data_IF_527762580808
#
_entry.id   IF_527762580808
#
_cell.length_a   1.000
_cell.length_b   1.000
_cell.length_c   1.000
_cell.angle_alpha   90.00
_cell.angle_beta   90.00
_cell.angle_gamma   90.00
#
_symmetry.space_group_name_H-M   'P 1'
#
loop_
_entity.id
_entity.type
_entity.pdbx_description
1 polymer ?
#
# COMPACT_ATOMS: atom_id res chain seq x y z
N UNK A 1 -52.93 -15.68 1.37
CA UNK A 1 -51.67 -16.47 1.87
C UNK A 1 -50.91 -15.33 2.00
N UNK A 2 -49.99 -15.02 2.89
CA UNK A 2 -48.95 -14.04 3.34
C UNK A 2 -47.77 -14.89 2.76
N UNK A 3 -46.88 -14.46 1.71
CA UNK A 3 -45.55 -14.52 1.45
C UNK A 3 -44.84 -15.15 2.74
N UNK A 4 -44.14 -16.19 2.87
CA UNK A 4 -43.01 -16.43 3.80
C UNK A 4 -42.08 -15.14 3.64
N UNK A 5 -41.85 -14.39 5.12
CA UNK A 5 -41.22 -13.22 5.30
C UNK A 5 -39.38 -13.97 4.76
N UNK A 6 -38.35 -13.31 3.80
CA UNK A 6 -36.94 -13.93 3.66
C UNK A 6 -36.80 -13.78 5.07
N UNK A 7 -35.66 -14.63 5.30
CA UNK A 7 -34.84 -14.34 6.79
C UNK A 7 -33.58 -13.22 6.47
N UNK A 8 -33.71 -12.52 7.21
CA UNK A 8 -32.54 -11.86 7.43
C UNK A 8 -31.27 -12.22 6.96
N UNK A 9 -31.00 -11.96 6.08
CA UNK A 9 -29.07 -11.89 5.88
C UNK A 9 -28.16 -11.17 5.54
N UNK A 10 -27.00 -11.06 5.94
CA UNK A 10 -25.96 -10.28 6.13
C UNK A 10 -25.07 -10.68 5.85
N UNK A 11 -24.52 -9.13 4.82
CA UNK A 11 -23.25 -9.60 4.25
C UNK A 11 -22.42 -8.72 4.70
N UNK A 12 -20.92 -8.88 5.10
CA UNK A 12 -19.84 -7.99 5.44
C UNK A 12 -18.92 -8.06 4.29
N UNK A 13 -18.41 -6.75 3.89
CA UNK A 13 -17.53 -6.70 2.95
C UNK A 13 -16.91 -5.30 2.90
N UNK A 14 -15.61 -5.57 2.22
CA UNK A 14 -14.98 -4.19 1.97
C UNK A 14 -15.47 -3.45 1.55
N UNK A 15 -15.71 -1.88 1.79
CA UNK A 15 -16.53 -0.67 0.63
C UNK A 15 -15.24 -0.54 -0.62
N UNK A 16 -16.03 -0.63 -1.76
CA UNK A 16 -15.29 -0.76 -2.73
C UNK A 16 -14.75 1.04 -3.52
N UNK A 17 -13.25 1.32 -3.25
CA UNK A 17 -12.96 2.35 -3.76
C UNK A 17 -12.67 3.08 -2.33
N UNK A 18 -12.84 2.59 -1.08
CA UNK A 18 -12.70 3.04 0.05
C UNK A 18 -11.58 2.41 1.11
N UNK A 19 -10.44 2.86 1.58
CA UNK A 19 -9.48 1.73 2.36
C UNK A 19 -10.19 1.60 3.35
N UNK A 20 -9.66 0.28 4.32
CA UNK A 20 -10.34 0.22 5.49
C UNK A 20 -11.50 0.33 5.98
N UNK A 21 -12.44 0.72 4.80
CA UNK A 21 -13.92 0.49 5.54
C UNK A 21 -14.77 -0.29 5.26
N UNK A 22 -16.03 -0.70 5.53
CA UNK A 22 -16.61 -2.10 5.77
C UNK A 22 -17.86 -1.68 5.71
N UNK A 23 -18.34 -2.59 4.98
CA UNK A 23 -19.82 -2.30 4.01
C UNK A 23 -20.90 -3.36 4.78
N UNK A 24 -21.50 -3.41 5.74
CA UNK A 24 -22.61 -4.16 5.88
C UNK A 24 -24.25 -4.38 5.13
N UNK A 25 -24.56 -5.37 4.14
CA UNK A 25 -25.36 -5.50 2.57
C UNK A 25 -26.48 -6.29 3.61
N UNK A 26 -27.65 -5.71 3.84
CA UNK A 26 -28.99 -6.81 4.07
C UNK A 26 -29.50 -6.90 3.21
N UNK A 27 -30.03 -8.05 3.62
CA UNK A 27 -30.94 -8.56 2.44
C UNK A 27 -32.34 -9.77 3.17
N UNK A 28 -33.43 -9.51 2.58
CA UNK A 28 -34.38 -10.19 3.30
C UNK A 28 -35.06 -8.78 4.30
N UNK A 29 -36.01 -9.60 5.29
CA UNK A 29 -37.15 -8.40 6.47
C UNK A 29 -35.92 -8.02 7.33
N UNK A 30 -35.23 -6.72 7.35
CA UNK A 30 -34.28 -6.39 8.49
C UNK A 30 -34.77 -6.46 10.03
N UNK A 31 -34.80 -6.94 10.86
CA UNK A 31 -34.94 -6.86 12.25
C UNK A 31 -34.45 -5.71 12.75
N UNK A 32 -35.07 -5.16 13.72
CA UNK A 32 -34.40 -3.53 14.04
C UNK A 32 -33.56 -4.40 14.94
N UNK A 33 -33.69 -5.38 15.34
CA UNK A 33 -32.36 -5.83 15.89
C UNK A 33 -30.89 -5.74 15.18
N UNK A 34 -31.45 -6.30 14.78
CA UNK A 34 -29.59 -6.48 13.78
C UNK A 34 -28.94 -5.35 13.76
N UNK A 35 -30.14 -4.19 13.16
CA UNK A 35 -29.46 -3.09 12.66
C UNK A 35 -28.89 -2.16 14.33
N UNK A 36 -29.57 -2.36 15.07
CA UNK A 36 -28.74 -2.13 16.10
C UNK A 36 -28.03 -2.46 16.78
N UNK A 37 -27.76 -3.86 16.64
CA UNK A 37 -26.58 -4.43 16.87
C UNK A 37 -25.24 -4.11 16.08
N UNK A 38 -25.50 -3.76 14.68
CA UNK A 38 -24.69 -3.06 13.99
C UNK A 38 -24.19 -1.63 14.49
N UNK A 39 -25.08 -1.20 14.64
CA UNK A 39 -25.01 0.55 14.92
C UNK A 39 -24.00 0.37 16.31
N UNK A 40 -24.32 -0.73 17.58
CA UNK A 40 -23.78 -0.60 18.46
C UNK A 40 -22.09 -0.97 18.29
N UNK A 41 -21.83 -1.69 17.06
CA UNK A 41 -20.20 -1.83 16.62
C UNK A 41 -20.05 -0.56 16.15
N UNK A 42 -20.65 0.49 15.09
CA UNK A 42 -20.03 1.31 14.76
C UNK A 42 -20.89 1.67 13.62
N UNK A 43 -21.61 0.56 12.69
CA UNK A 43 -22.14 0.69 11.64
C UNK A 43 -23.05 1.75 11.77
N UNK A 44 -23.05 2.79 10.27
CA UNK A 44 -23.96 3.64 9.96
C UNK A 44 -25.31 3.35 8.66
N UNK A 45 -26.03 3.80 9.04
CA UNK A 45 -27.24 3.90 7.38
C UNK A 45 -26.75 4.42 6.88
N UNK A 46 -26.14 3.68 5.46
CA UNK A 46 -25.77 4.68 3.93
C UNK A 46 -26.55 4.63 3.14
N UNK A 47 -27.90 3.51 2.98
CA UNK A 47 -28.78 3.21 2.25
C UNK A 47 -29.63 2.73 3.16
N UNK A 48 -31.05 2.21 2.34
CA UNK A 48 -31.91 1.54 3.13
C UNK A 48 -31.57 -0.10 3.39
N UNK A 49 -30.72 -0.62 2.75
CA UNK A 49 -30.16 -1.94 3.09
C UNK A 49 -28.43 -2.19 3.43
N UNK A 50 -28.06 -0.64 3.53
CA UNK A 50 -26.46 -0.84 3.27
C UNK A 50 -26.05 -0.11 4.36
N UNK A 51 -25.35 -0.29 5.61
CA UNK A 51 -25.18 0.31 6.23
C UNK A 51 -23.49 0.41 6.03
N UNK A 52 -22.82 1.39 7.08
CA UNK A 52 -21.21 1.45 6.44
C UNK A 52 -20.28 1.70 8.09
N UNK A 53 -19.38 0.78 8.39
CA UNK A 53 -18.16 1.26 9.37
C UNK A 53 -17.16 2.18 8.78
N UNK A 54 -16.92 3.28 8.97
CA UNK A 54 -15.40 3.72 8.91
C UNK A 54 -14.83 4.27 10.13
N UNK A 55 -13.82 4.82 10.46
CA UNK A 55 -13.46 4.42 11.54
C UNK A 55 -12.10 5.83 11.75
N UNK A 56 -11.42 6.32 12.39
CA UNK A 56 -10.48 7.38 12.60
C UNK A 56 -8.97 6.63 12.92
N UNK A 57 -9.68 5.17 13.68
CA UNK A 57 -8.50 3.78 14.13
C UNK A 57 -8.10 2.93 13.69
N UNK A 58 -8.85 2.85 12.26
CA UNK A 58 -7.85 2.19 10.91
C UNK A 58 -8.51 0.54 12.01
N UNK A 59 -9.59 -0.23 13.21
CA UNK A 59 -9.75 -1.38 13.46
C UNK A 59 -10.94 -2.08 13.19
N UNK A 60 -11.27 -1.47 11.34
CA UNK A 60 -12.73 -1.64 11.27
C UNK A 60 -13.20 -2.99 10.92
N UNK A 61 -12.06 -4.44 10.57
CA UNK A 61 -11.73 -5.38 10.19
C UNK A 61 -11.98 -5.82 11.70
N UNK A 62 -11.26 -5.57 13.01
CA UNK A 62 -11.87 -6.40 14.11
C UNK A 62 -13.09 -6.05 14.80
N UNK A 63 -13.57 -4.62 14.37
CA UNK A 63 -15.05 -4.57 15.30
C UNK A 63 -16.17 -4.73 14.05
N UNK A 64 -15.57 -5.52 12.89
CA UNK A 64 -16.63 -5.97 11.91
C UNK A 64 -16.67 -7.55 12.50
N UNK A 65 -15.65 -8.05 12.51
CA UNK A 65 -15.61 -9.39 13.25
C UNK A 65 -16.11 -9.35 14.67
N UNK A 66 -16.03 -8.37 15.83
CA UNK A 66 -17.02 -9.00 17.02
C UNK A 66 -18.77 -8.31 16.41
N UNK A 67 -19.11 -7.40 15.30
CA UNK A 67 -20.22 -7.25 15.02
C UNK A 67 -20.84 -8.66 14.45
N UNK A 68 -19.94 -9.82 13.93
CA UNK A 68 -20.51 -11.14 12.84
C UNK A 68 -20.78 -11.69 14.17
N UNK A 69 -19.88 -11.96 15.30
CA UNK A 69 -19.87 -12.71 16.51
C UNK A 69 -21.31 -12.34 16.97
N UNK A 70 -21.56 -11.20 17.31
CA UNK A 70 -22.44 -11.19 18.40
C UNK A 70 -23.88 -10.83 17.22
N UNK A 71 -23.99 -10.63 15.88
CA UNK A 71 -25.22 -11.25 15.21
C UNK A 71 -25.33 -12.38 14.74
N UNK A 72 -24.50 -13.50 14.90
CA UNK A 72 -24.57 -15.01 14.43
C UNK A 72 -24.73 -15.53 16.14
N UNK A 73 -24.89 -14.78 17.09
CA UNK A 73 -25.38 -15.17 18.59
C UNK A 73 -26.72 -15.17 18.65
N UNK A 74 -27.16 -13.95 18.10
CA UNK A 74 -28.85 -13.74 17.99
C UNK A 74 -29.46 -14.91 16.65
N UNK A 75 -28.36 -15.81 15.97
CA UNK A 75 -29.03 -16.00 14.69
C UNK A 75 -29.08 -15.80 13.22
N UNK A 76 -28.69 -14.87 13.73
CA UNK A 76 -28.54 -13.84 12.23
C UNK A 76 -27.52 -14.87 10.77
N UNK A 77 -27.88 -14.88 9.65
CA UNK A 77 -26.76 -15.87 8.85
C UNK A 77 -25.89 -14.70 9.03
N UNK A 78 -24.75 -14.45 8.98
CA UNK A 78 -23.77 -13.64 8.54
C UNK A 78 -22.65 -14.32 7.52
N UNK A 79 -22.60 -13.64 6.25
CA UNK A 79 -21.59 -14.55 5.25
C UNK A 79 -20.42 -12.87 5.53
N UNK A 80 -18.88 -13.70 5.57
CA UNK A 80 -18.23 -12.17 5.65
C UNK A 80 -16.95 -12.81 4.09
N UNK A 81 -17.46 -11.75 3.57
CA UNK A 81 -16.43 -11.94 1.91
C UNK A 81 -14.83 -12.55 2.22
N UNK A 82 -14.34 -13.28 1.73
CA UNK A 82 -12.79 -13.73 1.29
C UNK A 82 -11.79 -12.59 1.83
N UNK A 83 -12.16 -11.51 1.21
CA UNK A 83 -11.24 -10.27 1.35
C UNK A 83 -11.15 -9.41 2.32
N UNK A 84 -12.39 -9.68 3.04
CA UNK A 84 -12.91 -8.90 4.52
C UNK A 84 -12.53 -10.35 5.90
N UNK A 85 -12.31 -11.39 5.44
CA UNK A 85 -11.85 -12.27 6.21
C UNK A 85 -10.44 -12.46 6.61
N UNK A 86 -9.86 -12.48 5.05
CA UNK A 86 -8.36 -11.81 5.79
C UNK A 86 -8.09 -10.94 6.25
N UNK A 87 -8.49 -9.65 6.00
CA UNK A 87 -8.45 -8.29 7.17
C UNK A 87 -8.51 -8.44 8.38
N UNK A 88 -9.35 -9.55 8.91
CA UNK A 88 -9.72 -10.00 10.02
C UNK A 88 -8.93 -10.88 10.65
N UNK A 89 -8.39 -12.03 9.78
CA UNK A 89 -7.49 -13.14 10.31
C UNK A 89 -5.80 -12.09 10.27
N UNK A 90 -5.80 -11.32 9.40
CA UNK A 90 -4.28 -10.84 9.56
C UNK A 90 -3.87 -9.78 10.97
N UNK A 91 -2.63 -10.72 11.51
CA UNK A 91 -2.47 -10.08 12.72
C UNK A 91 -0.91 -8.55 11.64
N UNK A 92 -1.91 -8.13 12.01
CA UNK A 92 -1.47 -6.42 12.38
C UNK A 92 -0.73 -5.51 13.28
N UNK A 93 0.38 -5.48 13.21
CA UNK A 93 1.64 -4.09 14.30
C UNK A 93 1.36 -2.73 13.51
N UNK A 94 1.39 -1.94 14.03
CA UNK A 94 1.02 -0.63 14.46
C UNK A 94 2.97 -0.05 13.77
N UNK A 95 3.66 0.11 12.78
CA UNK A 95 4.75 0.51 13.23
C UNK A 95 4.56 2.34 13.68
N UNK A 96 5.55 2.01 14.91
CA UNK A 96 5.85 3.45 15.41
C UNK A 96 4.48 3.99 16.37
N UNK A 97 3.81 3.21 16.31
CA UNK A 97 3.05 3.71 17.57
C UNK A 97 3.74 4.32 18.96
N UNK A 98 3.36 5.79 19.57
CA UNK A 98 3.92 5.79 20.12
C UNK A 98 4.37 5.79 21.46
N UNK A 99 3.92 4.79 22.01
CA UNK A 99 3.75 3.86 23.11
C UNK A 99 4.18 2.30 22.96
N UNK A 100 5.33 2.20 22.55
CA UNK A 100 5.87 0.90 22.04
C UNK A 100 6.01 -0.18 22.89
N UNK A 101 6.34 0.20 24.04
CA UNK A 101 5.15 -0.79 25.34
C UNK A 101 3.88 -1.49 25.32
N UNK A 102 2.83 -0.70 24.34
CA UNK A 102 1.70 -1.31 24.53
C UNK A 102 1.24 -2.18 24.21
N UNK A 103 0.56 -3.65 24.35
CA UNK A 103 0.37 -4.26 24.28
C UNK A 103 -0.77 -4.00 22.87
N UNK A 104 -1.35 -4.88 22.06
CA UNK A 104 -2.34 -4.87 20.94
C UNK A 104 -3.63 -4.34 21.17
N UNK A 105 -3.88 -5.06 22.37
CA UNK A 105 -5.52 -4.54 23.29
C UNK A 105 -5.58 -3.36 23.70
N UNK A 106 -3.80 -3.02 24.56
CA UNK A 106 -4.19 -1.66 24.70
C UNK A 106 -4.31 -0.58 23.89
N UNK A 107 -3.52 -0.63 23.03
CA UNK A 107 -3.17 0.23 21.61
C UNK A 107 -4.85 0.22 21.46
N UNK A 108 -5.81 -1.03 20.74
CA UNK A 108 -7.19 -0.98 20.44
C UNK A 108 -7.78 -0.03 21.42
N UNK A 109 -7.78 -0.16 22.70
CA UNK A 109 -8.65 0.71 23.87
C UNK A 109 -8.21 2.01 23.87
N UNK A 110 -7.12 2.39 23.73
CA UNK A 110 -6.59 3.68 23.57
C UNK A 110 -7.29 4.63 22.23
N UNK A 111 -6.55 3.35 21.16
CA UNK A 111 -7.42 4.47 19.36
C UNK A 111 -9.40 4.00 19.54
N UNK A 112 -9.83 3.08 20.31
CA UNK A 112 -11.18 3.46 20.29
C UNK A 112 -11.64 4.25 21.47
N UNK A 113 -10.96 4.82 22.32
CA UNK A 113 -11.56 5.91 23.36
C UNK A 113 -11.10 7.04 22.42
N UNK A 114 -10.16 7.10 21.42
CA UNK A 114 -9.72 8.17 20.73
C UNK A 114 -11.04 8.45 19.21
N UNK A 115 -11.69 6.93 18.88
CA UNK A 115 -12.95 7.01 17.94
C UNK A 115 -13.90 7.62 18.73
N UNK A 116 -14.26 6.60 19.88
CA UNK A 116 -15.55 7.81 20.81
C UNK A 116 -15.09 9.21 21.26
N UNK A 117 -14.04 9.76 21.12
CA UNK A 117 -14.50 11.55 20.99
C UNK A 117 -14.58 11.25 20.01
N UNK A 118 -13.76 11.36 18.95
CA UNK A 118 -14.15 11.97 17.43
C UNK A 118 -15.82 11.38 16.93
N UNK A 119 -16.39 10.57 17.41
CA UNK A 119 -17.68 10.68 17.00
C UNK A 119 -18.58 11.52 18.06
N UNK A 120 -18.27 11.90 19.27
CA UNK A 120 -18.62 12.51 20.29
C UNK A 120 -18.32 14.36 19.60
N UNK A 121 -17.87 14.66 19.05
CA UNK A 121 -17.20 15.46 18.70
C UNK A 121 -18.10 15.67 17.23
N UNK A 122 -18.41 14.92 16.28
CA UNK A 122 -18.89 14.71 14.83
C UNK A 122 -20.92 15.00 15.34
N UNK A 123 -20.89 14.08 16.25
CA UNK A 123 -22.67 13.82 16.82
C UNK A 123 -22.46 15.19 17.30
N UNK A 124 -21.98 15.87 17.84
CA UNK A 124 -21.97 17.22 18.33
C UNK A 124 -22.64 17.34 19.90
N UNK A 125 -22.08 16.02 20.14
CA UNK A 125 -22.01 15.45 21.57
C UNK A 125 -20.72 16.42 22.76
N UNK A 126 -20.09 16.44 22.07
CA UNK A 126 -18.59 17.29 22.49
C UNK A 126 -18.54 18.59 21.72
N UNK A 127 -18.73 19.50 22.46
CA UNK A 127 -18.39 21.09 21.80
C UNK A 127 -17.19 21.33 21.80
N UNK A 128 -16.27 21.67 20.53
CA UNK A 128 -14.68 22.27 20.48
C UNK A 128 -14.94 23.75 20.96
N UNK A 129 -14.04 24.53 21.76
CA UNK A 129 -14.37 25.71 22.24
C UNK A 129 -12.88 26.67 21.04
N UNK A 130 -12.08 26.01 21.61
CA UNK A 130 -10.46 26.27 20.86
C UNK A 130 -9.65 25.27 20.33
N UNK A 131 -8.54 25.35 19.76
CA UNK A 131 -7.61 24.78 19.62
C UNK A 131 -6.41 25.30 19.62
N UNK A 132 -5.36 24.38 19.71
CA UNK A 132 -3.73 24.63 19.09
C UNK A 132 -2.94 23.80 18.94
N UNK A 133 -1.79 24.38 18.40
CA UNK A 133 -0.64 23.26 18.10
C UNK A 133 0.53 23.57 19.59
N UNK A 134 0.76 22.48 19.95
CA UNK A 134 2.04 22.40 21.28
C UNK A 134 3.46 22.14 21.04
N UNK A 135 3.41 22.22 19.74
CA UNK A 135 4.85 21.74 18.60
C UNK A 135 5.03 20.49 18.50
N UNK A 136 4.14 19.26 19.04
CA UNK A 136 3.65 18.19 18.63
C UNK A 136 2.58 17.54 17.85
N UNK A 137 1.51 18.00 18.34
CA UNK A 137 0.51 17.95 18.07
C UNK A 137 -0.68 18.59 18.54
N UNK A 138 -1.95 18.63 18.13
CA UNK A 138 -3.22 19.15 18.19
C UNK A 138 -3.22 19.00 19.74
N UNK A 139 -4.01 20.04 20.00
CA UNK A 139 -4.40 20.24 21.48
C UNK A 139 -5.91 20.78 21.18
N UNK A 140 -6.77 20.25 22.36
CA UNK A 140 -8.08 21.25 22.37
C UNK A 140 -8.98 20.91 23.20
N UNK A 141 -9.89 22.37 23.71
CA UNK A 141 -10.52 22.95 24.74
C UNK A 141 -11.95 22.72 24.23
N UNK A 142 -12.58 21.28 25.02
CA UNK A 142 -14.39 21.18 24.52
C UNK A 142 -15.31 21.26 26.03
N UNK A 143 -16.13 21.03 25.56
CA UNK A 143 -17.80 20.73 26.62
C UNK A 143 -18.28 19.62 25.77
N UNK A 144 -18.53 18.75 26.82
CA UNK A 144 -20.01 17.86 26.96
C UNK A 144 -20.78 18.41 26.87
N UNK A 145 -22.07 18.36 25.92
CA UNK A 145 -23.39 19.15 26.21
C UNK A 145 -24.13 18.81 28.00
N UNK A 146 -24.18 17.40 28.20
CA UNK A 146 -24.56 17.22 29.09
C UNK A 146 -23.58 16.75 30.27
N UNK A 147 -22.24 17.17 30.44
CA UNK A 147 -20.84 16.51 30.80
C UNK A 147 -19.79 17.44 31.25
N UNK A 148 -18.83 17.55 31.52
CA UNK A 148 -17.94 18.06 32.23
C UNK A 148 -17.10 19.03 30.69
N UNK A 149 -16.05 19.95 31.27
CA UNK A 149 -15.10 20.20 30.26
C UNK A 149 -13.97 19.90 30.14
N UNK A 150 -13.51 19.48 28.77
CA UNK A 150 -12.26 18.52 28.60
C UNK A 150 -11.07 19.13 27.88
N UNK A 151 -9.75 19.45 28.19
CA UNK A 151 -8.93 19.35 27.40
C UNK A 151 -7.98 17.69 26.73
N UNK A 152 -7.44 18.11 25.36
CA UNK A 152 -7.44 17.34 24.59
C UNK A 152 -6.56 17.30 24.05
N UNK A 153 -5.71 15.90 23.89
CA UNK A 153 -4.21 15.88 23.23
C UNK A 153 -4.25 14.90 22.19
N UNK A 154 -3.35 15.11 21.06
CA UNK A 154 -3.31 14.17 20.02
C UNK A 154 -4.41 14.44 19.25
N UNK A 155 -4.03 13.48 17.69
CA UNK A 155 -5.31 13.93 17.12
C UNK A 155 -5.69 12.50 16.01
N UNK A 156 -6.39 11.93 16.08
CA UNK A 156 -6.96 10.61 14.61
C UNK A 156 -7.27 9.80 16.60
N UNK A 157 -6.63 8.76 16.29
CA UNK A 157 -6.24 7.61 17.39
C UNK A 157 -6.16 7.82 18.50
N UNK A 158 -4.50 9.02 18.46
CA UNK A 158 -4.10 9.27 19.69
C UNK A 158 -4.58 10.37 20.32
N UNK A 159 -6.07 10.63 20.20
CA UNK A 159 -6.87 11.87 20.66
C UNK A 159 -7.28 11.04 22.17
N UNK A 160 -6.86 12.29 23.54
CA UNK A 160 -6.75 11.16 24.48
C UNK A 160 -7.40 12.41 25.16
N UNK A 161 -8.20 12.02 26.43
CA UNK A 161 -8.72 13.92 27.50
C UNK A 161 -6.92 13.11 28.66
N UNK A 162 -6.68 14.59 28.61
CA UNK A 162 -5.66 15.08 29.41
C UNK A 162 -6.21 16.10 30.86
N UNK A 163 -7.32 16.36 30.67
CA UNK A 163 -7.75 17.12 31.60
C UNK A 163 -9.31 17.72 31.43
N UNK A 164 -9.85 17.57 32.70
CA UNK A 164 -11.04 17.46 33.42
C UNK A 164 -11.14 18.50 34.03
N UNK A 165 -12.18 19.21 33.86
CA UNK A 165 -13.00 20.27 34.47
C UNK A 165 -14.39 20.36 34.67
N UNK A 166 -15.05 21.10 35.85
CA UNK A 166 -16.24 21.35 36.25
C UNK A 166 -17.38 22.43 35.33
N UNK A 167 -16.33 23.31 34.65
CA UNK A 167 -17.03 24.22 33.93
C UNK A 167 -16.51 25.06 32.49
N UNK A 168 -17.08 25.42 31.97
CA UNK A 168 -16.35 25.41 30.20
C UNK A 168 -15.26 26.66 30.62
N UNK A 169 -15.65 27.78 31.79
CA UNK A 169 -15.12 28.82 32.29
C UNK A 169 -13.74 28.75 32.48
N UNK A 170 -13.98 27.38 33.70
CA UNK A 170 -12.07 27.01 33.91
C UNK A 170 -11.55 26.49 32.88
N UNK A 171 -11.98 25.65 31.80
CA UNK A 171 -11.17 25.24 31.15
C UNK A 171 -10.26 25.84 30.18
N UNK A 172 -11.14 26.99 29.40
CA UNK A 172 -10.94 27.71 28.85
C UNK A 172 -9.84 28.61 28.98
N UNK A 173 -10.03 29.36 30.48
CA UNK A 173 -9.21 29.68 31.27
C UNK A 173 -7.51 29.56 31.44
N UNK A 174 -7.94 28.10 31.39
CA UNK A 174 -6.84 27.60 31.44
C UNK A 174 -6.12 26.85 30.42
N UNK A 175 -6.65 26.86 29.38
CA UNK A 175 -6.17 26.70 27.83
C UNK A 175 -5.68 28.13 27.41
N UNK A 176 -6.26 28.77 27.70
CA UNK A 176 -5.86 30.06 27.23
C UNK A 176 -4.31 30.45 27.65
N UNK A 177 -4.09 29.90 29.28
CA UNK A 177 -3.02 30.12 30.06
C UNK A 177 -1.76 29.33 29.47
N UNK A 178 -2.36 27.98 29.12
CA UNK A 178 -1.35 26.93 28.68
C UNK A 178 -0.43 27.32 27.48
N UNK A 179 -1.58 28.20 26.22
CA UNK A 179 -0.90 28.03 24.76
C UNK A 179 -1.16 29.07 24.17
N UNK A 180 -1.56 30.30 25.40
CA UNK A 180 -1.35 31.74 24.95
C UNK A 180 -1.71 32.19 23.04
N UNK A 181 -0.68 32.49 22.55
CA UNK A 181 -1.02 33.14 21.00
C UNK A 181 -1.29 32.01 20.08
N UNK A 182 -1.41 30.60 20.66
CA UNK A 182 -1.15 29.97 19.61
C UNK A 182 -2.57 29.07 19.19
N UNK A 183 -3.62 29.94 20.28
CA UNK A 183 -5.12 29.46 20.34
C UNK A 183 -5.88 30.00 19.20
N UNK A 184 -6.20 28.99 18.74
CA UNK A 184 -7.62 29.50 17.39
C UNK A 184 -8.86 28.52 18.42
N UNK A 185 -10.08 29.76 17.56
CA UNK A 185 -11.31 29.27 18.26
C UNK A 185 -11.60 28.27 17.28
N UNK A 186 -12.53 27.48 17.73
CA UNK A 186 -13.35 26.45 17.35
C UNK A 186 -12.76 25.01 17.17
N UNK A 187 -13.14 23.70 16.53
CA UNK A 187 -12.64 22.76 16.19
C UNK A 187 -11.24 23.18 15.68
N UNK A 188 -10.15 22.13 15.29
CA UNK A 188 -8.83 21.96 14.46
C UNK A 188 -9.13 21.51 13.27
N UNK A 189 -8.62 21.72 12.11
CA UNK A 189 -8.78 21.54 10.65
C UNK A 189 -8.74 19.63 11.13
N UNK A 190 -9.62 19.62 9.81
CA UNK A 190 -9.96 18.13 9.84
C UNK A 190 -9.03 17.64 8.80
N UNK A 191 -8.29 16.05 9.64
CA UNK A 191 -7.00 15.39 9.20
C UNK A 191 -7.32 15.09 8.24
N UNK A 192 -6.74 13.90 6.94
CA UNK A 192 -7.01 13.09 6.13
C UNK A 192 -7.66 12.00 6.72
N UNK A 193 -7.60 11.60 7.46
CA UNK A 193 -7.81 10.10 8.23
C UNK A 193 -9.46 10.37 8.64
N UNK A 194 -9.51 11.75 9.14
CA UNK A 194 -11.20 11.99 9.58
C UNK A 194 -11.62 12.68 8.36
N UNK A 195 -11.55 13.07 7.17
CA UNK A 195 -12.05 13.39 6.02
C UNK A 195 -12.40 12.13 5.47
N UNK A 196 -11.70 10.80 5.51
CA UNK A 196 -11.52 9.88 4.60
C UNK A 196 -13.07 8.92 5.13
N UNK A 197 -12.74 9.00 6.51
CA UNK A 197 -13.77 8.61 7.36
C UNK A 197 -15.56 9.01 7.40
N UNK A 198 -15.44 10.47 7.20
CA UNK A 198 -16.27 10.98 6.60
C UNK A 198 -16.82 11.03 5.16
N UNK A 199 -16.11 10.82 4.41
CA UNK A 199 -16.06 10.43 3.17
C UNK A 199 -17.07 9.09 2.59
N UNK A 200 -16.37 8.42 3.52
CA UNK A 200 -16.79 6.64 4.02
C UNK A 200 -18.16 6.35 4.42
N UNK A 201 -18.56 7.69 4.95
CA UNK A 201 -20.21 7.79 5.85
C UNK A 201 -21.28 8.02 4.94
N UNK A 202 -20.45 8.97 3.90
CA UNK A 202 -21.28 9.96 2.62
C UNK A 202 -22.22 9.19 1.90
N UNK A 203 -23.44 8.89 1.59
CA UNK A 203 -24.06 8.08 0.38
C UNK A 203 -23.13 9.05 -1.04
N UNK A 204 -23.09 7.89 -1.67
CA UNK A 204 -23.08 8.20 -3.08
C UNK A 204 -24.44 8.67 -3.53
N UNK A 205 -24.48 10.51 -3.86
CA UNK A 205 -25.64 10.46 -4.59
C UNK A 205 -26.11 9.31 -5.88
N UNK A 206 -27.15 9.53 -6.16
CA UNK A 206 -27.61 9.10 -7.57
C UNK A 206 -26.37 9.82 -8.68
N UNK A 207 -25.89 9.10 -9.24
CA UNK A 207 -25.31 9.55 -10.33
C UNK A 207 -26.09 10.23 -11.60
N UNK A 208 -25.57 11.45 -11.72
CA UNK A 208 -26.24 11.97 -12.49
C UNK A 208 -26.44 11.68 -14.13
N UNK A 209 -27.65 10.76 -13.99
CA UNK A 209 -28.10 10.67 -15.03
C UNK A 209 -28.19 11.78 -16.11
N UNK A 210 -27.68 11.65 -17.17
CA UNK A 210 -27.75 12.95 -17.79
C UNK A 210 -26.67 13.77 -18.38
N UNK A 211 -25.46 13.53 -18.80
CA UNK A 211 -24.52 14.16 -19.62
C UNK A 211 -24.34 12.96 -20.68
N UNK A 212 -25.67 12.79 -21.76
CA UNK A 212 -25.05 12.14 -23.07
C UNK A 212 -23.90 12.85 -23.72
N UNK A 213 -22.82 11.77 -23.64
CA UNK A 213 -21.92 12.08 -24.71
C UNK A 213 -22.44 11.12 -26.12
N UNK A 214 -22.95 12.21 -27.18
CA UNK A 214 -23.23 11.14 -27.95
C UNK A 214 -22.04 10.05 -28.90
N UNK A 215 -22.85 9.00 -28.90
CA UNK A 215 -21.79 7.98 -29.22
C UNK A 215 -21.37 8.23 -31.44
N UNK A 216 -19.93 9.15 -30.97
CA UNK A 216 -19.23 8.70 -32.15
C UNK A 216 -18.74 7.50 -32.70
N UNK A 217 -19.40 7.01 -33.29
CA UNK A 217 -19.55 5.40 -34.31
C UNK A 217 -17.75 5.47 -34.92
N UNK A 218 -17.21 5.13 -34.12
CA UNK A 218 -15.96 4.52 -34.51
C UNK A 218 -15.88 2.92 -34.19
N UNK A 219 -16.07 2.17 -35.36
CA UNK A 219 -15.92 0.98 -35.51
C UNK A 219 -14.90 0.45 -33.95
N UNK A 220 -14.70 -0.38 -33.89
CA UNK A 220 -14.28 -1.68 -32.57
C UNK A 220 -12.89 -2.55 -33.34
N UNK A 221 -11.73 -1.33 -33.54
CA UNK A 221 -10.48 -1.84 -33.58
C UNK A 221 -10.65 -2.04 -31.99
N UNK A 222 -10.15 -4.04 -31.98
CA UNK A 222 -10.10 -4.39 -30.31
C UNK A 222 -8.97 -3.80 -30.08
N UNK A 223 -8.80 -2.54 -29.17
CA UNK A 223 -7.50 -2.14 -28.56
C UNK A 223 -8.01 -3.19 -27.18
N UNK A 224 -6.36 -3.59 -27.03
CA UNK A 224 -6.77 -4.47 -25.73
C UNK A 224 -6.83 -3.74 -24.43
N UNK A 225 -8.24 -3.65 -23.99
CA UNK A 225 -8.24 -3.58 -22.73
C UNK A 225 -7.28 -4.36 -21.92
N UNK A 226 -6.48 -3.79 -21.63
CA UNK A 226 -5.76 -3.66 -20.38
C UNK A 226 -5.87 -4.38 -19.04
N UNK A 227 -6.50 -5.80 -18.61
CA UNK A 227 -6.50 -5.64 -17.47
C UNK A 227 -5.98 -4.92 -16.53
N UNK A 228 -7.11 -4.58 -15.67
CA UNK A 228 -6.70 -3.56 -14.65
C UNK A 228 -5.54 -4.65 -13.62
N UNK A 229 -4.45 -3.52 -13.90
CA UNK A 229 -3.12 -4.38 -13.48
C UNK A 229 -3.30 -4.02 -11.96
N UNK A 230 -3.89 -5.64 -11.08
CA UNK A 230 -3.84 -5.42 -10.06
C UNK A 230 -2.73 -5.43 -8.91
N UNK A 231 -2.61 -4.00 -8.73
CA UNK A 231 -1.29 -3.47 -7.57
C UNK A 231 -1.91 -4.43 -6.15
N UNK A 232 -2.34 -4.28 -6.06
CA UNK A 232 -3.41 -5.06 -4.52
C UNK A 232 -2.57 -6.27 -4.37
N UNK A 233 -3.24 -6.85 -5.41
CA UNK A 233 -2.88 -8.36 -5.53
C UNK A 233 -1.57 -8.67 -5.49
N UNK A 234 -0.76 -7.70 -6.56
CA UNK A 234 0.65 -7.83 -6.41
C UNK A 234 1.53 -7.42 -5.24
N UNK A 235 1.18 -6.81 -3.89
CA UNK A 235 1.45 -6.45 -2.81
C UNK A 235 1.06 -7.63 -1.90
N UNK A 236 -0.03 -8.43 -2.28
CA UNK A 236 -0.14 -9.05 -1.36
C UNK A 236 0.41 -11.21 -1.94
N UNK A 237 0.46 -11.05 -2.95
CA UNK A 237 1.36 -11.78 -3.71
C UNK A 237 2.77 -12.49 -2.89
N UNK A 238 3.23 -10.93 -3.23
CA UNK A 238 4.71 -10.70 -2.74
C UNK A 238 5.24 -10.67 -1.24
N UNK A 239 4.39 -10.40 -0.48
CA UNK A 239 3.69 -10.70 1.41
C UNK A 239 3.89 -12.35 1.48
N UNK A 240 2.54 -13.01 0.54
CA UNK A 240 2.52 -14.39 0.93
C UNK A 240 4.05 -15.17 0.47
N UNK A 241 4.61 -14.45 -0.23
CA UNK A 241 5.36 -15.91 -1.04
C UNK A 241 6.92 -15.14 -0.52
N UNK A 242 7.42 -14.23 0.50
CA UNK A 242 8.37 -13.46 0.91
C UNK A 242 7.77 -13.53 2.32
N UNK A 243 8.08 -14.56 3.37
CA UNK A 243 7.90 -14.91 4.93
C UNK A 243 9.32 -13.93 5.58
N UNK A 244 10.10 -13.32 5.13
CA UNK A 244 11.37 -12.63 5.68
C UNK A 244 10.27 -11.01 5.38
N UNK A 245 9.16 -10.74 4.74
CA UNK A 245 9.09 -9.47 4.79
C UNK A 245 7.50 -9.33 5.66
N UNK A 246 7.41 -8.63 6.68
CA UNK A 246 6.87 -8.34 7.39
C UNK A 246 5.74 -6.95 7.15
N UNK A 247 4.14 -7.46 6.99
CA UNK A 247 3.75 -6.18 6.70
C UNK A 247 2.86 -5.39 7.83
N UNK A 248 3.29 -3.96 7.61
CA UNK A 248 3.47 -2.85 8.74
C UNK A 248 1.86 -2.13 8.20
N UNK A 249 1.30 -1.63 9.00
CA UNK A 249 0.23 -0.72 8.57
C UNK A 249 0.64 0.56 9.11
N UNK A 250 0.93 1.86 8.34
CA UNK A 250 1.11 2.92 8.69
C UNK A 250 -0.52 3.23 9.26
N UNK A 251 -0.15 4.52 10.40
CA UNK A 251 -1.07 4.91 10.95
C UNK A 251 -2.58 5.56 10.22
N UNK A 252 -2.16 5.72 8.59
CA UNK A 252 -2.79 6.26 8.01
C UNK A 252 -4.05 5.87 6.80
N UNK A 253 -3.76 4.34 6.62
CA UNK A 253 -4.57 3.19 6.26
C UNK A 253 -4.49 2.80 4.73
N UNK A 254 -4.03 4.44 4.04
CA UNK A 254 -3.90 4.27 3.07
C UNK A 254 -2.79 4.10 2.53
N UNK A 255 -2.05 3.69 3.28
CA UNK A 255 -0.33 3.30 3.41
C UNK A 255 0.09 1.88 3.76
N UNK A 256 0.68 1.20 2.87
CA UNK A 256 1.09 -0.67 3.88
C UNK A 256 2.57 0.14 3.69
N UNK A 257 3.09 -0.86 4.42
CA UNK A 257 4.17 -0.63 5.03
C UNK A 257 5.00 -2.19 4.14
N UNK A 258 5.27 -2.76 3.76
CA UNK A 258 6.29 -4.02 3.60
C UNK A 258 7.79 -3.31 3.85
N UNK A 259 8.51 -4.10 5.41
CA UNK A 259 9.51 -4.21 5.90
C UNK A 259 9.86 -5.28 5.84
N UNK A 260 11.32 -5.55 5.21
CA UNK A 260 12.28 -6.79 5.40
C UNK A 260 12.45 -7.16 6.82
N UNK A 261 13.08 -8.27 7.19
CA UNK A 261 13.30 -8.67 8.90
C UNK A 261 13.98 -8.19 9.18
N UNK A 262 15.49 -7.36 7.75
CA UNK A 262 16.27 -6.78 8.92
C UNK A 262 16.42 -5.05 8.96
N UNK A 263 15.27 -4.98 8.78
CA UNK A 263 14.86 -3.43 8.72
C UNK A 263 15.84 -2.65 8.05
N UNK A 264 16.42 -3.00 6.89
CA UNK A 264 17.39 -2.24 6.16
C UNK A 264 16.33 -2.25 4.39
N UNK A 265 15.37 -3.20 4.45
CA UNK A 265 14.64 -2.54 3.39
C UNK A 265 12.85 -2.56 3.58
N UNK A 266 12.66 -1.16 2.52
CA UNK A 266 10.83 -1.16 2.94
C UNK A 266 10.30 -1.03 1.28
N UNK A 267 9.45 -2.01 1.14
CA UNK A 267 8.57 -0.98 0.35
C UNK A 267 7.00 -0.21 1.10
N UNK A 268 6.47 0.87 0.53
CA UNK A 268 5.52 1.31 0.79
C UNK A 268 4.44 1.38 -0.37
N UNK A 269 3.46 0.96 0.04
CA UNK A 269 2.39 1.16 -1.45
C UNK A 269 1.10 2.22 -0.46
N UNK A 270 1.11 2.99 -1.69
CA UNK A 270 -0.19 3.72 -0.98
C UNK A 270 -1.59 3.26 -2.08
N UNK A 271 -2.06 2.92 -0.98
CA UNK A 271 -3.83 2.04 -1.86
C UNK A 271 -4.59 2.83 -3.14
N UNK A 272 -4.39 4.41 -2.06
CA UNK A 272 -5.25 5.99 -3.13
C UNK A 272 -4.09 6.11 -4.36
N UNK A 273 -3.38 5.82 -3.99
CA UNK A 273 -2.46 6.53 -5.47
C UNK A 273 -3.17 5.94 -7.29
N UNK A 274 -3.90 7.30 -7.75
CA UNK A 274 -4.32 7.27 -9.00
C UNK A 274 -3.13 7.42 -10.04
N UNK A 275 -3.24 6.82 -11.15
CA UNK A 275 -2.68 7.22 -12.53
C UNK A 275 -0.91 7.90 -12.44
N UNK A 276 -1.27 9.41 -12.38
CA UNK A 276 0.45 9.59 -12.24
C UNK A 276 1.21 9.84 -10.96
N UNK A 277 0.09 9.35 -9.86
CA UNK A 277 0.64 9.64 -8.69
C UNK A 277 1.37 8.34 -8.07
N UNK A 278 2.27 8.82 -6.93
CA UNK A 278 3.07 7.64 -6.54
C UNK A 278 2.54 6.64 -6.27
N UNK A 279 2.62 5.17 -6.31
CA UNK A 279 1.93 4.28 -5.67
C UNK A 279 2.89 3.37 -4.64
N UNK A 280 3.98 3.62 -5.44
CA UNK A 280 5.04 2.15 -4.68
C UNK A 280 6.09 3.45 -4.49
N UNK A 281 6.56 3.44 -3.39
CA UNK A 281 8.24 4.00 -2.88
C UNK A 281 8.84 2.81 -2.18
N UNK A 282 10.32 2.54 -2.36
CA UNK A 282 11.05 1.96 -2.26
C UNK A 282 12.47 2.73 -1.68
N UNK A 283 12.83 1.95 -0.22
CA UNK A 283 13.99 2.32 -0.03
C UNK A 283 14.73 1.30 0.58
N UNK A 284 16.22 1.59 0.95
CA UNK A 284 17.24 1.07 1.52
C UNK A 284 18.15 1.40 2.41
N UNK A 285 18.82 0.78 3.75
CA UNK A 285 19.23 1.31 4.52
C UNK A 285 20.46 0.56 4.49
N UNK A 286 22.29 1.41 5.08
CA UNK A 286 23.00 0.49 5.96
C UNK A 286 22.21 -0.51 6.74
N UNK A 287 21.75 0.32 8.16
CA UNK A 287 21.24 -0.16 8.76
C UNK A 287 20.06 0.14 9.04
N UNK A 288 19.06 -0.32 10.38
CA UNK A 288 17.61 -0.11 10.52
C UNK A 288 17.61 1.45 11.36
N UNK A 289 19.04 1.92 11.50
CA UNK A 289 19.19 3.83 11.71
C UNK A 289 20.11 4.61 11.07
N UNK A 290 21.07 3.68 10.07
CA UNK A 290 21.85 4.76 9.06
C UNK A 290 20.53 5.34 8.15
N UNK A 291 21.45 6.49 7.59
CA UNK A 291 20.89 7.07 6.22
C UNK A 291 20.50 6.11 5.34
N UNK A 292 19.51 6.47 4.04
CA UNK A 292 19.02 5.77 2.90
C UNK A 292 20.25 5.68 2.05
N UNK A 293 20.65 3.97 1.58
CA UNK A 293 21.42 4.18 1.01
C UNK A 293 20.56 4.01 -0.64
N UNK A 294 19.59 3.70 -0.87
CA UNK A 294 18.97 4.06 -2.16
C UNK A 294 17.05 4.33 -1.83
N UNK A 295 16.96 4.83 -2.77
CA UNK A 295 15.38 5.09 -3.07
C UNK A 295 14.66 4.96 -4.59
N UNK A 296 13.47 3.93 -4.26
CA UNK A 296 12.85 4.53 -5.74
C UNK A 296 11.06 4.94 -5.46
N UNK A 297 11.01 5.09 -6.79
CA UNK A 297 8.74 5.55 -6.79
C UNK A 297 8.71 5.06 -8.33
N UNK A 298 7.58 4.59 -8.00
CA UNK A 298 6.84 3.66 -9.04
C UNK A 298 5.50 4.83 -9.43
N UNK A 299 4.65 4.90 -10.29
CA UNK A 299 3.26 5.96 -10.41
C UNK A 299 2.50 4.74 -10.55
N UNK A 300 1.41 4.93 -10.44
CA UNK A 300 -0.05 3.96 -9.98
C UNK A 300 -0.12 3.61 -11.53
N UNK A 301 0.07 4.17 -12.27
CA UNK A 301 0.11 3.64 -13.89
C UNK A 301 0.85 2.51 -14.28
N UNK A 302 2.50 2.37 -13.64
CA UNK A 302 2.84 1.71 -13.76
C UNK A 302 2.31 0.36 -13.97
N UNK A 303 3.29 -0.80 -15.01
CA UNK A 303 2.38 -1.82 -15.06
C UNK A 303 2.62 -2.68 -13.55
N UNK A 304 2.04 -3.93 -13.73
CA UNK A 304 2.08 -4.76 -13.03
C UNK A 304 3.57 -5.79 -12.87
N UNK A 305 3.91 -6.07 -13.71
CA UNK A 305 5.06 -6.77 -14.26
C UNK A 305 6.41 -6.14 -14.10
N UNK A 306 6.65 -4.81 -14.02
CA UNK A 306 7.41 -4.08 -14.18
C UNK A 306 7.48 -4.01 -12.50
N UNK A 307 6.86 -3.61 -11.23
CA UNK A 307 6.36 -3.56 -9.92
C UNK A 307 7.07 -5.21 -9.54
N UNK A 308 6.83 -5.94 -9.97
CA UNK A 308 6.29 -7.54 -9.78
C UNK A 308 8.88 -8.11 -10.11
N UNK A 309 9.29 -7.24 -11.22
CA UNK A 309 9.96 -7.63 -11.47
C UNK A 309 10.95 -6.43 -10.38
N UNK A 310 10.54 -5.72 -10.04
CA UNK A 310 11.43 -4.71 -8.89
C UNK A 310 10.93 -5.37 -7.33
N UNK A 311 10.03 -5.79 -7.16
CA UNK A 311 9.76 -6.60 -5.51
C UNK A 311 10.63 -7.96 -5.74
N UNK A 312 10.39 -8.56 -6.61
CA UNK A 312 11.67 -9.54 -6.50
C UNK A 312 12.99 -9.33 -6.88
N UNK A 313 13.37 -8.43 -7.30
CA UNK A 313 15.14 -8.07 -7.25
C UNK A 313 15.21 -7.10 -5.62
N UNK A 314 13.89 -6.74 -5.04
CA UNK A 314 14.39 -5.86 -4.03
C UNK A 314 14.62 -7.18 -2.47
N UNK A 315 13.41 -8.38 -3.12
CA UNK A 315 13.45 -9.18 -2.03
C UNK A 315 15.06 -10.09 -2.18
N UNK A 316 15.81 -10.28 -3.28
CA UNK A 316 16.85 -10.69 -3.28
C UNK A 316 18.64 -10.15 -2.98
N UNK A 317 19.25 -11.13 -2.03
CA UNK A 317 20.45 -10.18 -1.24
C UNK A 317 20.96 -9.40 -1.98
N UNK A 318 20.98 -9.04 -3.59
CA UNK A 318 21.47 -7.99 -3.99
C UNK A 318 20.99 -6.73 -4.17
N UNK A 319 20.15 -6.73 -3.23
CA UNK A 319 19.32 -5.22 -3.42
C UNK A 319 20.10 -4.21 -2.08
N UNK A 320 20.76 -4.79 -1.37
CA UNK A 320 21.42 -4.55 -0.15
C UNK A 320 22.49 -3.48 -0.20
N UNK A 321 22.70 -3.53 -1.18
CA UNK A 321 24.02 -2.12 -1.73
C UNK A 321 25.22 -2.46 -0.69
N UNK A 322 25.63 -3.78 -0.95
CA UNK A 322 27.18 -4.18 0.22
C UNK A 322 28.05 -3.79 -0.78
N UNK A 323 27.99 -3.26 -1.48
CA UNK A 323 28.99 -2.50 -2.36
C UNK A 323 29.65 -0.65 -1.83
N UNK A 324 30.56 -0.67 -1.50
CA UNK A 324 30.90 1.08 -0.67
C UNK A 324 31.49 1.60 -1.86
N UNK A 325 30.93 1.26 -2.97
CA UNK A 325 31.08 2.44 -4.24
C UNK A 325 30.27 3.19 -4.69
N UNK A 326 30.49 4.47 -4.20
CA UNK A 326 29.75 6.06 -3.86
C UNK A 326 29.15 6.39 -5.10
N UNK A 327 28.88 5.53 -6.38
CA UNK A 327 29.11 6.15 -7.50
C UNK A 327 28.44 4.91 -8.67
N UNK A 328 27.14 5.54 -9.43
CA UNK A 328 27.27 4.22 -10.69
C UNK A 328 28.27 4.22 -11.66
N UNK A 329 29.24 3.43 -11.42
CA UNK A 329 30.35 2.85 -13.01
C UNK A 329 30.22 2.69 -13.95
N UNK A 330 30.68 2.91 -14.74
CA UNK A 330 30.78 2.76 -16.24
C UNK A 330 30.06 1.33 -16.76
N UNK A 331 30.97 0.55 -15.73
CA UNK A 331 30.38 -0.83 -15.63
C UNK A 331 28.96 -1.13 -14.64
N UNK A 332 28.30 -0.33 -13.98
CA UNK A 332 27.35 -0.70 -13.61
C UNK A 332 26.51 -0.08 -14.37
N UNK A 333 26.52 0.72 -14.73
CA UNK A 333 25.72 1.40 -16.20
C UNK A 333 25.71 0.23 -17.09
N UNK A 334 26.78 -0.52 -17.74
CA UNK A 334 26.37 -1.19 -18.85
C UNK A 334 26.15 -2.05 -18.58
N UNK A 335 26.29 -2.82 -17.37
CA UNK A 335 25.52 -3.99 -16.44
C UNK A 335 23.88 -3.69 -16.40
N UNK A 336 23.35 -2.49 -15.99
CA UNK A 336 22.33 -2.11 -15.69
C UNK A 336 21.27 -2.02 -17.12
N UNK A 337 22.33 -1.82 -18.16
CA UNK A 337 21.51 -1.41 -19.36
C UNK A 337 21.30 -2.50 -20.68
N UNK A 338 22.58 -3.86 -20.18
CA UNK A 338 22.50 -5.03 -20.86
C UNK A 338 21.16 -5.25 -21.54
N UNK A 339 19.88 -5.60 -21.14
CA UNK A 339 19.02 -6.12 -21.59
C UNK A 339 18.26 -5.46 -22.86
N UNK A 340 18.50 -3.86 -22.71
CA UNK A 340 18.12 -3.32 -23.99
C UNK A 340 18.92 -3.12 -24.84
N UNK A 341 20.31 -3.00 -24.61
CA UNK A 341 21.24 -3.45 -25.76
C UNK A 341 21.13 -4.95 -26.77
N UNK A 342 20.99 -5.99 -25.48
CA UNK A 342 20.67 -6.99 -26.70
C UNK A 342 19.24 -7.24 -27.12
N UNK A 343 18.57 -6.67 -26.88
CA UNK A 343 16.60 -6.05 -27.32
C UNK A 343 17.51 -4.77 -28.62
N UNK A 344 18.65 -4.53 -29.22
CA UNK A 344 18.65 -3.93 -29.88
C UNK A 344 18.30 -2.46 -29.51
N UNK A 345 17.64 -1.74 -28.59
CA UNK A 345 17.58 -0.39 -28.09
C UNK A 345 18.37 0.51 -28.29
N UNK A 346 18.07 1.79 -29.38
CA UNK A 346 19.11 2.86 -29.76
C UNK A 346 19.21 4.13 -28.46
N UNK A 347 20.37 4.06 -28.25
CA UNK A 347 20.62 5.08 -27.13
C UNK A 347 21.13 6.38 -28.10
N UNK A 348 20.75 7.84 -27.12
CA UNK A 348 21.30 8.50 -27.58
C UNK A 348 21.84 9.37 -26.43
N UNK A 349 22.40 10.43 -26.40
CA UNK A 349 23.32 11.08 -25.38
C UNK A 349 23.15 12.64 -26.05
N UNK A 350 22.00 13.31 -24.52
CA UNK A 350 21.81 14.81 -24.86
C UNK A 350 22.41 15.39 -23.52
N UNK A 351 23.24 15.82 -24.02
CA UNK A 351 24.08 16.71 -22.48
C UNK A 351 24.62 15.68 -21.44
N UNK A 352 23.74 16.25 -20.48
CA UNK A 352 23.74 15.15 -19.23
C UNK A 352 22.92 13.74 -19.17
N UNK A 353 22.34 13.38 -20.13
CA UNK A 353 21.27 12.31 -20.39
C UNK A 353 22.08 11.42 -21.48
N UNK A 354 21.78 10.16 -20.75
CA UNK A 354 21.89 9.07 -21.96
C UNK A 354 20.69 8.47 -22.18
N UNK A 355 19.36 8.22 -22.48
CA UNK A 355 18.46 7.54 -22.96
C UNK A 355 18.30 6.70 -24.24
N UNK A 356 17.76 5.58 -23.94
CA UNK A 356 17.43 4.42 -24.59
C UNK A 356 16.00 4.27 -24.67
N UNK A 357 15.89 4.60 -26.11
CA UNK A 357 14.36 4.06 -26.32
C UNK A 357 13.73 2.98 -26.95
N UNK A 358 13.01 2.58 -27.17
CA UNK A 358 11.87 1.39 -27.29
C UNK A 358 12.22 1.33 -29.81
N UNK A 359 12.41 0.30 -29.65
CA UNK A 359 12.69 0.57 -31.06
C UNK A 359 10.83 0.14 -32.11
N UNK A 360 10.46 0.89 -32.64
CA UNK A 360 9.21 0.51 -33.06
C UNK A 360 8.22 1.52 -32.77
N UNK A 361 6.62 1.29 -32.44
CA UNK A 361 5.76 1.56 -32.25
C UNK A 361 5.50 1.66 -30.67
N UNK A 362 6.55 0.65 -30.37
CA UNK A 362 6.33 0.70 -28.69
C UNK A 362 6.92 2.00 -27.84
N UNK A 363 6.42 2.76 -26.96
CA UNK A 363 6.11 3.73 -26.27
C UNK A 363 6.77 3.43 -24.69
N UNK A 364 7.96 4.24 -24.86
CA UNK A 364 8.70 4.03 -23.55
C UNK A 364 10.30 3.95 -23.85
N UNK A 365 11.05 4.21 -22.45
CA UNK A 365 12.34 4.16 -22.55
C UNK A 365 12.91 4.36 -21.27
N UNK A 366 14.28 4.24 -21.12
CA UNK A 366 15.11 4.40 -19.97
C UNK A 366 16.34 5.46 -20.44
N UNK A 367 15.87 6.71 -19.09
CA UNK A 367 16.67 8.08 -18.92
C UNK A 367 17.87 7.66 -17.73
N UNK A 368 19.23 8.04 -18.13
CA UNK A 368 20.20 8.37 -16.99
C UNK A 368 20.75 9.17 -17.32
N UNK A 369 20.56 10.01 -15.80
CA UNK A 369 21.12 11.53 -15.64
C UNK A 369 22.37 11.26 -15.06
N UNK A 370 23.18 11.32 -15.77
CA UNK A 370 24.99 11.06 -15.78
C UNK A 370 25.39 12.67 -14.11
N UNK A 371 24.68 13.59 -14.05
CA UNK A 371 24.71 14.56 -13.02
C UNK A 371 24.16 14.50 -11.76
N UNK A 372 22.91 13.90 -11.82
CA UNK A 372 22.52 13.40 -10.78
C UNK A 372 22.93 12.02 -10.30
N UNK A 373 23.54 11.65 -10.70
CA UNK A 373 24.39 9.92 -10.51
C UNK A 373 25.78 10.41 -9.67
N UNK A 374 26.45 11.55 -10.03
CA UNK A 374 27.20 12.37 -9.07
C UNK A 374 26.76 12.82 -7.95
N UNK A 375 25.64 13.08 -7.70
CA UNK A 375 24.98 13.43 -6.13
C UNK A 375 24.58 12.51 -5.50
N UNK A 376 25.59 11.67 -4.49
CA UNK A 376 24.55 10.60 -3.92
C UNK A 376 22.87 11.36 -3.15
N UNK A 377 23.25 12.41 -2.65
CA UNK A 377 22.19 13.07 -2.12
C UNK A 377 20.91 14.15 -2.67
N UNK A 378 21.59 14.20 -4.08
CA UNK A 378 20.81 14.33 -5.25
C UNK A 378 18.80 14.37 -4.79
N UNK A 379 18.37 15.21 -4.75
CA UNK A 379 16.41 14.87 -4.64
C UNK A 379 15.80 14.87 -6.11
N UNK A 380 17.36 14.98 -7.20
CA UNK A 380 16.48 13.96 -8.88
C UNK A 380 17.13 12.61 -8.97
N UNK A 381 16.26 12.33 -9.49
CA UNK A 381 16.26 10.86 -9.73
C UNK A 381 17.20 10.52 -10.59
N UNK A 382 18.44 9.57 -10.55
CA UNK A 382 19.60 9.10 -11.76
C UNK A 382 18.77 8.31 -12.85
N UNK A 383 17.65 7.67 -12.53
CA UNK A 383 17.33 6.39 -13.63
C UNK A 383 15.75 6.89 -13.55
N UNK A 384 15.39 7.26 -14.65
CA UNK A 384 13.72 7.20 -15.10
C UNK A 384 13.71 6.46 -16.17
N UNK A 385 12.66 5.47 -15.78
CA UNK A 385 12.15 4.51 -16.72
C UNK A 385 10.86 5.00 -16.62
N UNK A 386 10.01 4.59 -18.29
CA UNK A 386 8.69 5.01 -18.64
C UNK A 386 8.20 4.63 -19.72
N UNK A 387 6.95 4.54 -19.34
CA UNK A 387 5.91 4.07 -20.54
C UNK A 387 4.99 5.51 -21.20
N UNK A 388 4.95 4.91 -22.35
CA UNK A 388 4.05 6.11 -22.75
C UNK A 388 4.99 7.50 -24.24
N UNK A 389 4.78 8.04 -24.77
CA UNK A 389 5.51 8.92 -25.73
C UNK A 389 6.94 9.98 -25.20
N UNK A 390 6.87 10.45 -23.97
CA UNK A 390 8.03 10.74 -23.87
C UNK A 390 8.52 11.00 -22.67
N UNK A 391 9.83 10.90 -22.26
CA UNK A 391 10.12 11.16 -20.89
C UNK A 391 9.50 12.22 -19.75
N UNK A 392 9.30 13.61 -20.53
CA UNK A 392 8.73 14.31 -20.05
C UNK A 392 7.24 14.54 -19.57
N UNK A 393 6.60 13.46 -20.51
CA UNK A 393 5.16 13.96 -19.92
C UNK A 393 4.80 12.04 -20.24
N UNK A 394 5.21 10.97 -19.92
CA UNK A 394 4.93 9.94 -19.55
C UNK A 394 3.72 9.51 -19.04
N UNK A 395 3.15 8.27 -19.78
CA UNK A 395 2.31 7.52 -19.08
C UNK A 395 2.06 7.04 -17.59
N UNK A 396 3.12 6.91 -18.31
CA UNK A 396 3.98 6.25 -16.11
C UNK A 396 5.40 6.20 -16.09
N UNK A 397 5.75 6.26 -14.82
CA UNK A 397 7.41 6.52 -14.29
C UNK A 397 7.95 5.73 -13.20
N UNK A 398 9.07 5.03 -13.61
CA UNK A 398 9.69 4.61 -12.47
C UNK A 398 10.83 5.58 -12.15
N UNK A 399 10.95 5.89 -11.04
CA UNK A 399 12.12 6.83 -10.46
C UNK A 399 13.22 6.33 -9.75
N UNK A 400 14.61 5.87 -9.91
CA UNK A 400 15.33 5.62 -8.97
C UNK A 400 16.33 6.28 -9.19
N UNK A 401 17.11 6.16 -7.65
CA UNK A 401 18.26 7.77 -6.49
C UNK A 401 19.48 6.87 -7.44
N UNK A 402 20.76 7.54 -7.00
CA UNK A 402 21.69 7.80 -7.85
C UNK A 402 22.77 6.05 -7.34
N UNK A 403 22.22 5.64 -5.84
CA UNK A 403 22.83 4.47 -5.79
C UNK A 403 22.19 3.35 -5.87
N UNK A 404 20.75 3.27 -6.53
CA UNK A 404 19.95 2.06 -6.96
C UNK A 404 20.92 0.84 -7.49
N UNK A 405 21.03 -0.24 -7.16
CA UNK A 405 21.50 -1.57 -7.20
C UNK A 405 21.57 -1.82 -9.10
N UNK A 406 22.41 -1.89 -9.83
CA UNK A 406 22.97 -2.22 -10.87
C UNK A 406 21.93 -3.54 -11.38
N UNK A 407 21.94 -4.35 -10.67
CA UNK A 407 21.19 -5.79 -10.93
C UNK A 407 19.82 -5.58 -10.94
N UNK A 408 19.46 -4.70 -9.65
CA UNK A 408 17.94 -4.21 -9.60
C UNK A 408 17.32 -3.83 -11.03
N UNK A 409 18.36 -2.79 -11.31
CA UNK A 409 18.16 -1.73 -12.43
C UNK A 409 17.78 -2.69 -13.67
N UNK A 410 18.94 -3.67 -13.44
CA UNK A 410 18.71 -4.60 -14.98
C UNK A 410 17.26 -5.65 -15.26
N UNK A 411 16.71 -5.69 -13.71
CA UNK A 411 15.85 -6.43 -13.54
C UNK A 411 14.94 -6.32 -14.32
N UNK A 412 14.58 -4.26 -13.71
CA UNK A 412 13.60 -4.15 -14.65
C UNK A 412 13.74 -3.65 -15.96
N UNK A 413 15.19 -3.50 -16.40
CA UNK A 413 15.23 -3.27 -18.06
C UNK A 413 15.12 -4.54 -18.84
N UNK A 414 15.15 -5.58 -18.31
CA UNK A 414 15.11 -7.05 -18.79
C UNK A 414 13.56 -7.08 -18.87
N UNK A 415 12.64 -6.42 -17.81
CA UNK A 415 11.10 -7.15 -18.20
C UNK A 415 10.90 -5.69 -19.22
N UNK A 416 11.43 -4.49 -19.26
CA UNK A 416 11.22 -3.95 -20.22
C UNK A 416 11.51 -4.06 -21.29
N UNK A 417 12.57 -4.86 -22.05
CA UNK A 417 13.13 -5.37 -23.15
C UNK A 417 12.35 -6.83 -23.72
N UNK A 418 11.64 -7.66 -22.81
CA UNK A 418 11.10 -8.95 -22.64
C UNK A 418 10.24 -8.80 -22.86
N UNK A 419 9.54 -8.04 -21.40
CA UNK A 419 7.79 -7.87 -21.61
C UNK A 419 7.28 -7.75 -22.50
N UNK A 420 7.54 -6.44 -23.18
CA UNK A 420 6.77 -6.07 -24.26
C UNK A 420 6.74 -6.88 -25.63
N UNK A 421 7.13 -7.95 -25.19
CA UNK A 421 6.78 -8.85 -26.87
C UNK A 421 6.89 -10.58 -26.22
N UNK A 422 5.82 -11.19 -26.24
CA UNK A 422 5.66 -12.44 -25.43
C UNK A 422 5.50 -12.74 -24.22
N UNK A 423 4.27 -12.88 -23.16
CA UNK A 423 3.46 -14.08 -22.45
C UNK A 423 3.97 -15.43 -22.93
N UNK A 424 5.34 -15.66 -23.14
CA UNK A 424 5.53 -17.63 -22.50
C UNK A 424 6.84 -17.95 -21.92
N UNK A 425 6.76 -18.18 -20.30
CA UNK A 425 7.29 -19.49 -20.33
C UNK A 425 7.07 -19.52 -18.50
N UNK A 426 6.00 -20.30 -18.02
CA UNK A 426 6.13 -20.62 -16.77
C UNK A 426 7.26 -21.31 -16.28
N UNK A 427 8.07 -21.16 -15.33
CA UNK A 427 9.20 -21.70 -14.93
C UNK A 427 8.96 -22.81 -14.47
N UNK A 428 9.52 -23.87 -14.85
CA UNK A 428 8.90 -25.44 -14.62
C UNK A 428 9.97 -25.67 -13.19
N UNK A 429 9.11 -25.61 -12.04
CA UNK A 429 9.63 -26.47 -10.92
C UNK A 429 10.60 -27.49 -11.07
N UNK A 430 11.77 -27.88 -10.55
CA UNK A 430 12.70 -28.61 -9.81
C UNK A 430 11.74 -29.72 -8.81
N UNK A 431 10.58 -29.90 -9.11
CA UNK A 431 10.64 -31.28 -8.45
C UNK A 431 11.24 -32.21 -7.65
N UNK A 432 11.84 -32.24 -6.39
CA UNK A 432 12.23 -33.32 -5.79
C UNK A 432 11.12 -33.96 -4.70
N UNK A 433 11.09 -34.88 -4.28
CA UNK A 433 12.32 -36.22 -4.63
C UNK A 433 11.44 -37.73 -4.70
N UNK A 434 11.77 -38.74 -5.32
CA UNK A 434 12.15 -40.47 -5.42
C UNK A 434 10.49 -41.23 -5.19
N UNK A 435 10.33 -42.19 -6.32
CA UNK A 435 10.36 -43.64 -6.17
C UNK A 435 9.84 -44.35 -7.02
N UNK A 436 10.99 -45.60 -6.57
CA UNK A 436 11.69 -46.40 -7.28
C UNK A 436 10.16 -47.32 -8.04
N UNK A 437 10.34 -48.10 -9.09
CA UNK A 437 10.83 -49.45 -8.94
C UNK A 437 10.83 -50.40 -10.90
N UNK A 438 12.15 -50.87 -11.08
CA UNK A 438 12.08 -51.92 -12.03
C UNK A 438 11.53 -51.69 -13.21
N UNK A 439 12.71 -52.20 -14.30
CA UNK A 439 13.13 -53.30 -14.73
C UNK A 439 14.05 -53.29 -15.87
N UNK A 440 15.87 -53.56 -16.03
CA UNK A 440 16.39 -54.24 -16.04
C UNK A 440 17.21 -54.06 -17.37
N UNK A 441 18.31 -54.40 -17.51
CA UNK A 441 19.92 -53.70 -18.11
C UNK A 441 20.74 -54.21 -19.49
N UNK A 442 21.27 -53.15 -19.97
CA UNK A 442 22.83 -53.42 -20.34
C UNK A 442 23.05 -53.74 -22.16
N UNK A 443 23.71 -53.15 -22.92
CA UNK A 443 25.37 -53.67 -22.65
C UNK A 443 26.52 -52.26 -22.96
N UNK A 444 27.11 -52.54 -22.04
CA UNK A 444 28.67 -51.28 -21.98
C UNK A 444 29.65 -51.37 -23.50
N UNK A 445 29.95 -50.56 -23.77
CA UNK A 445 31.40 -50.47 -24.43
C UNK A 445 32.02 -49.60 -24.18
N UNK A 446 33.70 -49.62 -23.76
CA UNK A 446 34.73 -49.53 -23.26
C UNK A 446 35.27 -48.61 -24.29
N UNK A 447 35.77 -47.16 -23.34
CA UNK A 447 36.48 -46.53 -24.53
C UNK A 447 38.20 -46.91 -24.89
N UNK A 448 38.33 -46.57 -25.93
CA UNK A 448 40.11 -46.80 -26.50
C UNK A 448 40.94 -46.34 -25.64
N UNK A 449 42.16 -46.71 -25.60
CA UNK A 449 43.45 -45.87 -25.08
C UNK A 449 44.05 -45.13 -25.37
N UNK A 450 45.15 -44.42 -24.81
CA UNK A 450 46.26 -43.48 -25.07
C UNK A 450 47.60 -44.00 -25.73
N UNK A 451 47.91 -43.07 -26.51
CA UNK A 451 49.36 -44.09 -27.29
C UNK A 451 50.36 -42.67 -27.36
N UNK A 452 51.12 -42.61 -25.81
CA UNK A 452 52.66 -41.88 -26.12
C UNK A 452 53.49 -42.81 -26.92
N UNK A 453 54.77 -42.74 -27.30
CA UNK A 453 55.79 -41.67 -27.24
C UNK A 453 56.69 -40.99 -28.46
N UNK A 454 57.68 -40.34 -27.93
CA UNK A 454 58.86 -41.60 -27.54
C UNK A 454 59.59 -39.73 -26.76
N UNK A 455 60.48 -40.43 -25.39
CA UNK A 455 61.40 -39.61 -25.44
C UNK A 455 63.07 -40.72 -26.18
N UNK A 456 63.90 -40.22 -26.01
CA UNK A 456 65.28 -40.48 -26.40
C UNK A 456 66.35 -39.22 -26.11
N UNK A 457 67.01 -39.40 -24.64
CA UNK A 457 68.33 -39.06 -24.33
C UNK A 457 69.20 -39.08 -25.12
N UNK A 458 70.41 -38.03 -25.15
CA UNK A 458 71.35 -38.15 -24.50
C UNK A 458 71.88 -36.70 -24.26
#
# INVERSE_FOLDING_TARGET
MPHPEADPHLRLDLLDGRPGAVSATITGTPTHTMRALLAVHGFEPLDDSTMVMARIDCEEAHYADQAAHALRAEGVTVDITPQLREEIDTEWTWANYPMPWCSREEIRKVSGDAQHIYDDIRHGRLIIHAHAHDGWTTVAVGTYRDGPSIHLHGENHLRVEVGRYDTPAKAIAEFERLYGDAVRPGPAPTTRTERDAEQARTPSGPAAAGAESLPTTAEPVAEQAAEADDHEALLKDFLESHTEWEKWRTWEDFTTVANHESLTLRAIFDHDAEGRETKWTFASYETPVSDRLWHGTATASTSTAIVSALLDAVATEHAWGRSLSTSATETAITEAISPLTDSQWKHTIDGRYITWEAPGAHEGGVQFDAFAAQKTDSPLPAWTIWGGHAVHQPTWALQLSANAPAALVQSVTFEMAEGQGTRLVRHAMPDSPARRTTQAPAPVTVPPPAAQPPGRSR
#
